data_IF_530249460536
#
_entry.id   IF_530249460536
#
_cell.length_a   1.000
_cell.length_b   1.000
_cell.length_c   1.000
_cell.angle_alpha   90.00
_cell.angle_beta   90.00
_cell.angle_gamma   90.00
#
_symmetry.space_group_name_H-M   'P 1'
#
loop_
_entity.id
_entity.type
_entity.pdbx_description
1 polymer ?
#
# COMPACT_ATOMS: atom_id res chain seq x y z
N UNK A 1 -3.16 -10.22 -18.88
CA UNK A 1 -2.93 -9.47 -18.09
C UNK A 1 -1.58 -9.29 -17.39
N UNK A 2 -1.26 -10.23 -17.29
CA UNK A 2 0.20 -9.95 -16.77
C UNK A 2 1.60 -9.59 -17.50
N UNK A 3 1.53 -9.77 -19.30
CA UNK A 3 2.08 -8.75 -19.71
C UNK A 3 2.12 -7.31 -20.17
N UNK A 4 0.93 -6.58 -19.28
CA UNK A 4 0.72 -5.11 -18.95
C UNK A 4 1.45 -4.78 -17.72
N UNK A 5 1.32 -5.51 -16.75
CA UNK A 5 2.28 -5.37 -15.37
C UNK A 5 4.07 -5.29 -15.58
N UNK A 6 4.25 -6.56 -16.68
CA UNK A 6 5.30 -6.90 -16.58
C UNK A 6 6.18 -5.16 -17.52
N UNK A 7 5.46 -4.93 -18.52
CA UNK A 7 5.96 -4.13 -19.24
C UNK A 7 5.67 -2.75 -18.32
N UNK A 8 4.65 -1.85 -17.69
CA UNK A 8 4.63 -0.59 -16.73
C UNK A 8 5.53 -1.19 -15.77
N UNK A 9 6.14 -2.67 -15.02
CA UNK A 9 7.83 -2.63 -14.10
C UNK A 9 8.44 -2.21 -15.07
N UNK A 10 9.03 -2.81 -16.42
CA UNK A 10 9.62 -2.18 -16.94
C UNK A 10 9.66 -1.13 -17.12
N UNK A 11 9.31 -0.46 -18.23
CA UNK A 11 8.65 0.93 -18.59
C UNK A 11 9.44 2.27 -17.33
N UNK A 12 8.91 1.63 -16.31
CA UNK A 12 9.21 2.10 -15.29
C UNK A 12 10.29 2.36 -14.21
N UNK A 13 10.80 0.86 -14.06
CA UNK A 13 12.21 0.11 -13.62
C UNK A 13 11.59 0.47 -11.88
N UNK A 14 9.89 0.11 -11.77
CA UNK A 14 9.88 -0.48 -10.33
C UNK A 14 10.31 -1.62 -9.81
N UNK A 15 10.91 -2.62 -10.57
CA UNK A 15 11.36 -3.89 -9.77
C UNK A 15 12.33 -4.43 -10.06
N UNK A 16 13.44 -4.70 -9.51
CA UNK A 16 15.12 -5.23 -10.35
C UNK A 16 14.63 -6.68 -9.69
N UNK A 17 15.58 -7.48 -10.39
CA UNK A 17 15.72 -8.91 -9.96
C UNK A 17 16.17 -8.73 -8.24
N UNK A 18 15.86 -9.44 -7.39
CA UNK A 18 16.28 -9.94 -6.26
C UNK A 18 15.57 -8.63 -5.06
N UNK A 19 15.17 -7.97 -5.58
CA UNK A 19 14.27 -7.09 -4.42
C UNK A 19 13.97 -7.56 -3.69
N UNK A 20 13.80 -6.73 -2.55
CA UNK A 20 12.66 -7.54 -1.39
C UNK A 20 11.66 -6.24 -1.41
N UNK A 21 10.58 -7.09 -1.39
CA UNK A 21 8.96 -5.98 -1.28
C UNK A 21 8.67 -6.09 -0.37
N UNK A 22 8.02 -4.80 0.21
CA UNK A 22 6.69 -4.58 1.34
C UNK A 22 5.52 -4.34 0.54
N UNK A 23 4.68 -5.61 0.29
CA UNK A 23 3.55 -5.24 -0.19
C UNK A 23 2.25 -4.94 0.89
N UNK A 24 1.56 -3.80 0.33
CA UNK A 24 0.70 -3.17 1.36
C UNK A 24 -0.31 -3.46 0.96
N UNK A 25 -1.22 -4.24 1.84
CA UNK A 25 -2.33 -5.21 1.66
C UNK A 25 -3.67 -4.69 2.65
N UNK A 26 -4.44 -4.31 2.16
CA UNK A 26 -5.87 -3.77 3.07
C UNK A 26 -6.41 -4.74 2.90
N UNK A 27 -6.81 -5.89 1.94
CA UNK A 27 -7.94 -6.63 2.18
C UNK A 27 -8.71 -6.43 1.34
N UNK A 28 -8.35 -5.17 0.10
CA UNK A 28 -9.70 -4.88 -0.69
C UNK A 28 -8.91 -5.58 -2.11
N UNK A 29 -9.59 -5.59 -3.13
CA UNK A 29 -9.64 -6.69 -4.67
C UNK A 29 -7.90 -6.00 -5.50
N UNK A 30 -8.38 -4.87 -5.41
CA UNK A 30 -6.68 -4.19 -6.06
C UNK A 30 -5.21 -4.84 -5.06
N UNK A 31 -5.06 -4.76 -3.56
CA UNK A 31 -4.08 -4.86 -2.94
C UNK A 31 -4.24 -6.36 -3.25
N UNK A 32 -5.23 -6.98 -3.05
CA UNK A 32 -5.03 -8.56 -3.09
C UNK A 32 -4.56 -8.43 -4.75
N UNK A 33 -4.67 -8.33 -5.50
CA UNK A 33 -4.62 -8.10 -7.34
C UNK A 33 -2.63 -7.81 -7.35
N UNK A 34 -2.78 -6.96 -6.71
CA UNK A 34 -1.20 -6.64 -6.79
C UNK A 34 -0.45 -7.75 -5.78
N UNK A 35 -1.15 -8.33 -4.91
CA UNK A 35 0.05 -8.85 -4.41
C UNK A 35 0.01 -10.58 -4.86
N UNK A 36 -1.11 -11.28 -5.36
CA UNK A 36 -1.21 -12.03 -6.14
C UNK A 36 -0.44 -12.07 -7.50
N UNK A 37 0.11 -11.36 -8.48
CA UNK A 37 0.76 -10.68 -9.84
C UNK A 37 2.06 -10.80 -8.96
N UNK A 38 2.51 -10.58 -7.77
CA UNK A 38 3.93 -10.17 -7.24
C UNK A 38 4.17 -11.31 -6.74
N UNK A 39 3.48 -12.23 -6.05
CA UNK A 39 3.64 -13.95 -5.71
C UNK A 39 4.08 -14.34 -7.37
N UNK A 40 2.86 -14.02 -8.43
CA UNK A 40 3.69 -15.14 -10.03
C UNK A 40 4.63 -14.51 -9.97
N UNK A 41 5.36 -13.75 -9.67
CA UNK A 41 6.34 -12.85 -10.38
C UNK A 41 8.12 -13.66 -9.34
N UNK A 42 7.51 -14.07 -8.61
CA UNK A 42 8.40 -13.96 -6.88
C UNK A 42 9.70 -15.07 -7.68
N UNK A 43 9.44 -16.20 -8.35
CA UNK A 43 10.30 -17.09 -8.83
C UNK A 43 11.08 -16.62 -9.47
N UNK A 44 10.55 -16.04 -10.62
CA UNK A 44 11.10 -15.26 -11.90
C UNK A 44 11.89 -14.63 -12.08
N UNK A 45 11.59 -13.63 -10.56
CA UNK A 45 12.65 -12.45 -10.51
C UNK A 45 13.82 -12.57 -9.48
N UNK A 46 13.20 -13.44 -8.69
CA UNK A 46 13.97 -13.97 -7.28
C UNK A 46 13.43 -13.04 -6.09
N UNK A 47 12.22 -12.53 -6.42
CA UNK A 47 11.69 -11.39 -5.43
C UNK A 47 11.63 -12.00 -3.94
N UNK A 48 11.83 -11.39 -2.97
CA UNK A 48 11.43 -11.84 -1.31
C UNK A 48 10.38 -10.69 -1.31
N UNK A 49 9.21 -11.57 -0.72
CA UNK A 49 8.19 -10.81 -0.85
C UNK A 49 7.56 -10.54 0.63
N UNK A 50 7.28 -9.26 1.41
CA UNK A 50 6.78 -9.62 2.90
C UNK A 50 5.77 -8.60 2.74
N UNK A 51 4.36 -9.06 3.88
CA UNK A 51 2.83 -8.65 3.72
C UNK A 51 2.68 -7.63 4.94
N UNK A 52 2.29 -5.95 4.21
CA UNK A 52 2.15 -5.35 5.41
C UNK A 52 0.24 -5.11 5.70
N UNK A 53 -0.06 -5.19 6.84
CA UNK A 53 -1.44 -4.96 6.62
C UNK A 53 -2.19 -3.63 8.43
N UNK A 54 -2.78 -3.14 8.04
CA UNK A 54 -2.92 -2.10 8.86
C UNK A 54 -4.25 -2.20 8.94
N UNK A 55 -4.28 -2.86 10.10
CA UNK A 55 -6.17 -2.88 10.90
C UNK A 55 -6.22 -1.50 11.58
N UNK A 56 -7.00 -0.44 10.96
CA UNK A 56 -7.58 1.13 11.32
C UNK A 56 -8.98 1.09 12.74
N UNK A 57 -8.98 0.01 12.51
CA UNK A 57 -10.42 -0.84 13.63
C UNK A 57 -11.27 0.30 13.46
N UNK A 58 -11.44 0.55 12.59
CA UNK A 58 -12.75 1.84 12.00
C UNK A 58 -14.04 1.02 11.86
N UNK A 59 -13.77 -0.81 11.24
CA UNK A 59 -15.19 -0.53 11.16
C UNK A 59 -15.03 -1.93 11.92
N UNK A 60 -16.50 -3.15 12.67
CA UNK A 60 -16.70 -3.82 13.16
C UNK A 60 -16.03 -5.68 12.67
N UNK A 61 -15.99 -4.88 11.25
CA UNK A 61 -15.13 -5.97 10.34
C UNK A 61 -13.93 -6.22 10.55
N UNK A 62 -12.53 -5.02 10.93
CA UNK A 62 -11.86 -4.88 10.44
C UNK A 62 -10.80 -6.36 10.61
N UNK A 63 -11.42 -6.92 11.76
CA UNK A 63 -10.74 -8.17 12.42
C UNK A 63 -10.75 -9.45 11.52
N UNK A 64 -12.13 -9.31 10.46
CA UNK A 64 -12.11 -10.72 9.72
C UNK A 64 -11.03 -10.08 8.72
N UNK A 65 -10.93 -8.64 7.98
CA UNK A 65 -10.04 -8.13 7.00
C UNK A 65 -8.08 -8.55 7.54
N UNK A 66 -8.05 -8.42 8.40
CA UNK A 66 -6.92 -9.03 9.01
C UNK A 66 -6.44 -10.54 9.16
N UNK A 67 -7.81 -11.57 9.51
CA UNK A 67 -7.78 -12.94 9.53
C UNK A 67 -7.29 -12.90 7.92
N UNK A 68 -8.25 -12.71 7.21
CA UNK A 68 -8.29 -12.93 6.08
C UNK A 68 -6.77 -12.42 4.76
N UNK A 69 -6.63 -11.51 5.49
CA UNK A 69 -5.14 -11.02 5.02
C UNK A 69 -4.08 -12.01 5.15
N UNK A 70 -3.94 -12.70 6.45
CA UNK A 70 -3.28 -13.60 6.97
C UNK A 70 -3.61 -14.22 6.31
N UNK A 71 -4.21 -15.38 6.50
CA UNK A 71 -5.14 -16.67 5.53
C UNK A 71 -4.32 -16.77 4.26
N UNK A 72 -4.50 -15.53 3.10
CA UNK A 72 -3.43 -15.11 2.02
C UNK A 72 -2.03 -15.21 2.47
N UNK A 73 -1.32 -14.60 3.67
CA UNK A 73 -0.10 -15.25 3.26
C UNK A 73 0.22 -16.18 3.65
N UNK A 74 -0.36 -16.91 4.80
CA UNK A 74 -0.18 -18.27 4.65
C UNK A 74 -0.10 -19.26 4.26
N UNK A 75 -1.08 -19.27 2.55
CA UNK A 75 -1.43 -20.11 1.74
C UNK A 75 -0.08 -19.60 0.54
N UNK A 76 -0.08 -18.41 0.50
CA UNK A 76 1.31 -18.17 -0.30
C UNK A 76 2.67 -18.00 0.36
N UNK A 77 2.94 -18.76 1.41
CA UNK A 77 4.03 -18.97 2.20
C UNK A 77 4.99 -17.59 2.00
N UNK A 78 3.98 -16.38 2.17
CA UNK A 78 4.95 -14.76 2.59
C UNK A 78 4.74 -14.61 4.12
N UNK A 79 5.58 -13.73 4.44
CA UNK A 79 5.94 -13.32 5.54
C UNK A 79 5.18 -12.44 6.01
N UNK A 80 4.51 -11.98 6.77
CA UNK A 80 3.23 -10.76 7.41
C UNK A 80 3.19 -10.28 8.80
N UNK A 81 3.99 -8.80 8.40
CA UNK A 81 3.36 -7.87 9.34
C UNK A 81 1.89 -7.19 9.54
N UNK A 82 1.42 -7.22 11.14
CA UNK A 82 -0.01 -6.88 11.09
C UNK A 82 0.03 -5.47 12.23
N UNK A 83 0.03 -4.20 11.63
CA UNK A 83 -0.22 -3.72 13.25
C UNK A 83 -1.66 -3.25 13.11
N UNK A 84 -1.81 -3.34 14.71
CA UNK A 84 -3.34 -2.68 14.52
C UNK A 84 -3.69 -1.00 15.37
N UNK A 85 -4.08 -0.04 14.73
CA UNK A 85 -4.19 1.63 14.73
C UNK A 85 -4.60 1.87 16.01
N UNK A 86 -3.99 2.14 16.99
CA UNK A 86 -4.68 2.60 18.34
C UNK A 86 -5.39 3.53 18.63
N UNK A 87 -6.68 3.90 18.05
CA UNK A 87 -7.27 5.10 17.86
C UNK A 87 -7.78 5.48 19.87
N UNK A 88 -7.08 4.56 20.53
CA UNK A 88 -7.45 5.54 21.98
C UNK A 88 -6.63 6.52 22.48
N UNK A 89 -5.10 6.19 22.04
CA UNK A 89 -3.91 6.48 22.41
C UNK A 89 -4.10 8.03 21.92
N UNK A 90 -4.65 8.45 20.24
CA UNK A 90 -4.45 9.19 19.73
C UNK A 90 -5.35 10.55 20.59
N UNK A 91 -4.87 12.15 20.53
CA UNK A 91 -5.29 12.71 21.33
C UNK A 91 -6.62 13.64 20.27
N UNK A 92 -7.52 13.81 21.31
CA UNK A 92 -8.98 14.38 21.14
C UNK A 92 -8.99 15.68 20.08
N UNK A 93 -7.81 16.18 20.19
CA UNK A 93 -7.63 17.31 19.17
C UNK A 93 -7.28 16.98 17.27
N UNK A 94 -7.41 15.59 16.95
CA UNK A 94 -6.98 15.15 15.83
C UNK A 94 -8.47 14.30 15.90
N UNK A 95 -9.27 14.36 16.62
CA UNK A 95 -10.43 13.60 16.25
C UNK A 95 -11.43 14.81 15.57
N UNK A 96 -11.88 14.84 14.62
CA UNK A 96 -12.96 16.05 14.10
C UNK A 96 -14.49 15.47 14.64
N UNK A 97 -15.14 16.07 13.85
CA UNK A 97 -16.65 16.11 14.60
C UNK A 97 -17.41 14.91 13.59
N UNK A 98 -16.60 14.05 12.69
CA UNK A 98 -17.42 12.69 11.87
C UNK A 98 -15.98 11.91 12.37
N UNK A 99 -15.44 11.63 13.43
CA UNK A 99 -13.95 11.12 13.08
C UNK A 99 -12.84 11.03 12.62
N UNK A 100 -11.95 10.52 12.06
CA UNK A 100 -10.26 10.88 12.09
C UNK A 100 -10.93 11.37 10.73
N UNK A 101 -9.58 12.14 9.72
CA UNK A 101 -9.67 12.61 8.43
C UNK A 101 -9.37 11.43 8.25
N UNK A 102 -9.55 11.06 6.58
CA UNK A 102 -8.94 10.57 5.64
C UNK A 102 -7.03 10.54 5.59
N UNK A 103 -6.96 12.03 5.69
CA UNK A 103 -5.38 12.01 5.25
C UNK A 103 -4.89 11.76 6.19
N UNK A 104 -5.02 11.66 7.47
CA UNK A 104 -4.78 11.26 8.64
C UNK A 104 -4.39 9.91 8.97
N UNK A 105 -5.47 8.86 8.25
CA UNK A 105 -5.75 7.56 8.37
C UNK A 105 -3.88 7.26 7.30
N UNK A 106 -4.43 8.40 6.46
CA UNK A 106 -3.37 7.91 5.11
C UNK A 106 -1.71 8.16 5.62
N UNK A 107 -1.81 9.14 6.24
CA UNK A 107 -0.47 9.27 7.10
C UNK A 107 0.19 8.08 7.81
N UNK A 108 -0.45 7.72 9.07
CA UNK A 108 -0.41 6.71 10.14
C UNK A 108 -0.14 5.56 8.57
N UNK A 109 -0.78 5.24 7.68
CA UNK A 109 -0.23 3.67 6.73
C UNK A 109 0.89 3.96 6.39
N UNK A 110 1.21 5.23 6.23
CA UNK A 110 2.50 5.59 5.66
C UNK A 110 3.66 5.64 6.82
N UNK A 111 3.39 6.01 7.68
CA UNK A 111 4.40 5.56 8.62
C UNK A 111 4.88 4.35 8.82
N UNK A 112 3.44 3.34 9.42
CA UNK A 112 3.49 1.91 9.72
C UNK A 112 4.32 1.80 8.01
N UNK A 113 4.09 2.36 6.98
CA UNK A 113 4.57 0.70 6.14
C UNK A 113 6.04 1.11 6.01
N UNK A 114 6.88 2.63 6.33
CA UNK A 114 8.06 3.22 6.10
C UNK A 114 8.64 2.31 7.45
N UNK A 115 8.05 2.09 8.48
CA UNK A 115 8.30 1.69 9.51
C UNK A 115 8.94 0.29 9.48
N UNK A 116 7.88 -0.62 8.45
CA UNK A 116 8.13 -2.25 8.98
C UNK A 116 9.10 -2.36 7.64
N UNK A 117 9.02 -1.55 6.46
CA UNK A 117 10.05 -1.26 5.48
C UNK A 117 11.33 -1.49 5.94
N UNK A 118 11.74 -0.69 6.70
CA UNK A 118 13.18 -0.45 7.38
C UNK A 118 13.06 -1.20 7.99
N UNK A 119 12.64 -1.92 9.14
CA UNK A 119 12.64 -3.15 10.13
C UNK A 119 13.31 -4.41 8.91
N UNK A 120 12.54 -4.84 7.98
CA UNK A 120 12.88 -5.92 7.03
C UNK A 120 13.61 -5.47 6.07
N UNK A 121 14.27 -4.49 6.23
CA UNK A 121 15.48 -4.05 5.05
C UNK A 121 15.04 -4.10 3.47
N UNK A 122 13.64 -3.65 3.31
CA UNK A 122 13.24 -3.91 2.21
C UNK A 122 13.42 -3.02 1.06
N UNK A 123 13.71 -2.92 -0.15
CA UNK A 123 14.19 -1.95 -1.27
C UNK A 123 13.20 -1.52 -1.38
N UNK A 124 11.65 -1.61 -1.74
CA UNK A 124 10.80 -0.91 -2.15
C UNK A 124 9.21 -0.92 -1.15
N UNK A 125 8.21 -0.40 -1.53
CA UNK A 125 6.57 -0.74 -0.95
C UNK A 125 5.85 -0.76 -2.22
N UNK A 126 5.43 -1.56 -2.06
CA UNK A 126 3.99 -1.66 -3.93
C UNK A 126 3.30 -1.44 -3.20
N UNK A 127 2.37 -0.59 -3.46
CA UNK A 127 0.85 -0.15 -3.77
C UNK A 127 0.00 -0.45 -4.05
N UNK A 128 -1.25 -1.11 -4.21
CA UNK A 128 -1.81 -1.02 -4.94
C UNK A 128 -3.32 0.12 -5.33
N UNK A 129 -2.77 1.15 -5.72
CA UNK A 129 -3.03 2.54 -6.76
C UNK A 129 -3.21 1.46 -7.76
N UNK A 130 -4.77 1.98 -8.40
CA UNK A 130 -5.59 1.78 -9.61
C UNK A 130 -5.85 3.13 -10.72
N UNK A 131 -6.56 2.36 -11.98
CA UNK A 131 -6.58 4.38 -12.57
C UNK A 131 -7.82 4.97 -11.94
N UNK A 132 -8.66 4.45 -11.33
CA UNK A 132 -9.63 5.33 -10.40
C UNK A 132 -9.03 5.96 -9.30
N UNK A 133 -8.31 5.56 -8.52
CA UNK A 133 -7.34 6.42 -8.02
C UNK A 133 -6.50 7.28 -8.29
N UNK A 134 -6.04 7.68 -9.38
CA UNK A 134 -5.19 8.31 -10.33
C UNK A 134 -6.28 8.98 -10.66
N UNK A 135 -7.78 9.14 -11.34
CA UNK A 135 -8.67 9.90 -11.48
C UNK A 135 -9.05 10.74 -10.45
N UNK A 136 -9.40 10.00 -9.72
CA UNK A 136 -9.74 11.04 -8.73
C UNK A 136 -8.86 11.64 -8.31
N UNK A 137 -7.48 11.66 -8.06
CA UNK A 137 -6.35 12.40 -7.53
C UNK A 137 -6.44 13.46 -8.51
N UNK A 138 -6.48 13.10 -10.05
CA UNK A 138 -6.48 14.01 -10.28
C UNK A 138 -7.36 14.97 -10.60
N UNK A 139 -8.85 15.00 -10.22
CA UNK A 139 -9.82 15.46 -10.18
C UNK A 139 -10.02 16.18 -9.14
N UNK A 140 -9.76 15.87 -7.61
CA UNK A 140 -9.61 16.16 -6.54
C UNK A 140 -8.21 17.20 -6.51
N UNK A 141 -7.31 17.41 -7.37
CA UNK A 141 -6.47 18.71 -7.19
C UNK A 141 -6.95 19.41 -8.06
N UNK A 142 -7.86 19.33 -9.13
CA UNK A 142 -8.08 20.12 -10.18
C UNK A 142 -9.25 20.91 -9.12
N UNK A 143 -10.08 20.46 -8.86
CA UNK A 143 -11.16 21.20 -7.84
C UNK A 143 -10.40 22.23 -6.68
N UNK A 144 -9.31 21.86 -6.57
CA UNK A 144 -8.48 22.61 -5.06
C UNK A 144 -7.59 23.76 -5.83
N UNK A 145 -7.43 23.80 -7.37
CA UNK A 145 -6.44 24.93 -8.09
C UNK A 145 -5.56 24.19 -7.94
N UNK A 146 -5.14 23.32 -8.58
CA UNK A 146 -3.78 23.43 -8.70
C UNK A 146 -2.69 22.94 -10.44
N UNK A 147 -2.00 23.74 -10.07
CA UNK A 147 -0.83 24.26 -11.26
C UNK A 147 -0.81 22.73 -11.94
N UNK A 148 0.16 22.65 -13.18
CA UNK A 148 0.50 21.70 -14.31
C UNK A 148 1.31 20.66 -13.73
N UNK A 149 1.57 20.35 -12.51
CA UNK A 149 2.82 19.43 -12.16
C UNK A 149 1.68 18.77 -11.11
N UNK A 150 0.45 19.33 -10.30
CA UNK A 150 -0.52 18.39 -9.75
C UNK A 150 -1.16 17.82 -10.32
N UNK A 151 -1.40 18.21 -12.02
CA UNK A 151 -2.27 17.28 -12.57
C UNK A 151 -1.62 15.77 -13.12
N UNK A 152 -0.15 15.75 -12.65
CA UNK A 152 0.54 14.69 -13.36
C UNK A 152 0.07 13.59 -12.14
N UNK A 153 -1.28 13.56 -11.58
CA UNK A 153 -1.73 12.89 -10.62
C UNK A 153 -0.45 11.54 -9.31
N UNK A 154 -0.86 10.63 -9.48
CA UNK A 154 0.03 9.32 -8.74
C UNK A 154 1.06 8.90 -9.41
N UNK A 155 2.51 9.49 -9.09
CA UNK A 155 3.91 8.96 -9.74
C UNK A 155 3.77 7.37 -9.44
N UNK A 156 4.35 6.78 -10.41
CA UNK A 156 4.34 5.41 -10.41
C UNK A 156 5.58 4.73 -9.72
N UNK A 157 6.38 6.20 -9.36
CA UNK A 157 7.72 5.24 -8.26
C UNK A 157 8.09 6.93 -7.41
N UNK A 158 7.93 6.75 -6.33
CA UNK A 158 8.33 7.75 -5.40
C UNK A 158 9.55 7.28 -4.47
N UNK A 159 10.52 7.90 -4.44
CA UNK A 159 11.70 7.73 -3.86
C UNK A 159 11.25 8.70 -2.20
N UNK A 160 11.16 7.88 -1.19
CA UNK A 160 11.07 8.14 0.80
C UNK A 160 12.56 7.80 0.71
N UNK A 161 13.23 9.47 1.00
CA UNK A 161 14.62 9.67 1.53
C UNK A 161 14.11 9.39 3.02
N UNK A 162 14.97 8.11 3.80
CA UNK A 162 15.03 8.15 4.58
C UNK A 162 15.94 8.75 5.83
#
# INVERSE_FOLDING_TARGET
MLSKLIQTIKRHNLIRREDKILVAVSGGPDSLALLFKLASLKNTLGLTLHIAHLDHSLRKDSKTDALFVKQWADKLNIPITIEKLNLKKLDSKTRGFKGYSEEFLREKRMDFLIKTAREIKADKVALGHNVDDQAETVLMRLLRGTGLCGLSGISPLRIIKG
#
